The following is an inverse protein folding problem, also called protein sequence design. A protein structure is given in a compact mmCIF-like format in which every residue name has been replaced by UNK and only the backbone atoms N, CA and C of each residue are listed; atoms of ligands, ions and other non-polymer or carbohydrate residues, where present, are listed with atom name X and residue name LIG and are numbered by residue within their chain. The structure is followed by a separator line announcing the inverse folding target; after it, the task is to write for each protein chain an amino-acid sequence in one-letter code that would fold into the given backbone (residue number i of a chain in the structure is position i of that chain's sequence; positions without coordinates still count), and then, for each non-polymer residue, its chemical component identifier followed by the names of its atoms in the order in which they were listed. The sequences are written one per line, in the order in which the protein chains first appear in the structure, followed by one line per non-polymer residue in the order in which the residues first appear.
data_IF_172903476253
#
_entry.id   IF_172903476253
#
_cell.length_a   1.000
_cell.length_b   1.000
_cell.length_c   1.000
_cell.angle_alpha   90.00
_cell.angle_beta   90.00
_cell.angle_gamma   90.00
#
_symmetry.space_group_name_H-M   'P 1'
#
loop_
_entity.id
_entity.type
_entity.pdbx_description
1 polymer ?
#
# COMPACT_ATOMS: atom_id res chain seq x y z
N UNK A 1 -2.86 1.56 -15.16
CA UNK A 1 -3.43 0.46 -14.46
C UNK A 1 -2.96 0.95 -12.81
N UNK A 2 -4.36 0.58 -11.72
CA UNK A 2 -4.21 1.13 -10.70
C UNK A 2 -2.86 0.61 -10.11
N UNK A 3 -2.45 -0.41 -10.49
CA UNK A 3 -0.86 -1.81 -9.90
C UNK A 3 -0.15 -0.64 -10.08
N UNK A 4 -0.01 -0.19 -11.20
CA UNK A 4 1.39 0.41 -11.54
C UNK A 4 1.54 1.45 -10.63
N UNK A 5 0.64 2.33 -10.40
CA UNK A 5 0.38 3.69 -9.33
C UNK A 5 0.76 3.65 -8.39
N UNK A 6 0.33 2.00 -7.67
CA UNK A 6 0.34 1.93 -6.15
C UNK A 6 2.22 1.32 -6.05
N UNK A 7 2.62 0.60 -7.58
CA UNK A 7 3.75 0.35 -6.98
C UNK A 7 5.05 1.39 -7.20
N UNK A 8 4.86 2.26 -8.28
CA UNK A 8 5.75 3.16 -8.36
C UNK A 8 5.67 4.08 -7.04
N UNK A 9 4.21 4.55 -6.49
CA UNK A 9 3.95 5.44 -5.33
C UNK A 9 4.37 4.90 -3.94
N UNK A 10 4.85 3.65 -3.89
CA UNK A 10 5.63 2.63 -3.00
C UNK A 10 6.59 3.05 -2.90
N UNK A 11 7.98 2.63 -4.50
CA UNK A 11 8.90 2.65 -4.01
C UNK A 11 9.60 4.37 -4.13
N UNK A 12 8.96 4.93 -5.16
CA UNK A 12 9.34 6.45 -5.06
C UNK A 12 9.19 7.01 -3.30
N UNK A 13 8.23 6.14 -2.60
CA UNK A 13 8.11 6.68 -1.06
C UNK A 13 9.08 7.11 -0.49
N UNK A 14 9.24 5.20 -0.34
CA UNK A 14 10.71 4.40 -0.03
C UNK A 14 11.89 4.90 0.02
N UNK A 15 12.48 5.68 -1.41
CA UNK A 15 13.50 6.14 -2.04
C UNK A 15 13.68 7.61 -0.92
N UNK A 16 12.30 8.43 -1.19
CA UNK A 16 11.91 9.64 -0.52
C UNK A 16 12.22 9.55 0.51
N UNK A 17 11.51 8.60 1.40
CA UNK A 17 12.34 7.97 3.30
C UNK A 17 13.24 7.78 3.34
N UNK A 18 13.99 7.09 2.59
CA UNK A 18 16.06 6.68 2.77
C UNK A 18 16.48 8.23 2.51
N UNK A 19 16.10 8.85 1.81
CA UNK A 19 16.71 10.46 1.60
C UNK A 19 16.46 11.54 2.51
N UNK A 20 15.06 11.43 2.95
CA UNK A 20 15.17 12.20 4.55
C UNK A 20 15.66 11.81 5.32
N UNK A 21 16.08 10.23 5.62
CA UNK A 21 16.90 10.34 6.77
C UNK A 21 18.34 10.42 7.00
N UNK A 22 18.79 10.64 5.28
CA UNK A 22 20.13 10.70 4.97
C UNK A 22 20.14 12.60 4.95
N UNK A 23 19.10 13.12 4.75
CA UNK A 23 19.74 14.36 4.93
C UNK A 23 19.79 15.02 6.47
N UNK A 24 18.66 13.92 6.80
CA UNK A 24 18.73 14.70 8.46
C UNK A 24 19.91 14.81 9.05
N UNK A 25 21.16 13.89 9.30
CA UNK A 25 22.56 14.36 9.23
C UNK A 25 23.49 14.64 8.48
N UNK A 26 23.21 15.48 7.22
CA UNK A 26 24.13 16.19 6.42
C UNK A 26 23.48 17.52 6.44
N UNK A 27 22.41 17.87 6.87
CA UNK A 27 21.77 19.34 6.77
C UNK A 27 21.42 19.80 5.77
N UNK A 28 21.57 19.41 4.62
CA UNK A 28 21.52 20.66 3.26
C UNK A 28 19.96 20.70 2.93
N UNK A 29 19.48 22.19 4.32
CA UNK A 29 18.57 23.19 3.55
C UNK A 29 17.81 23.65 2.55
N UNK A 30 18.50 23.35 1.44
CA UNK A 30 17.54 23.50 0.30
C UNK A 30 17.14 22.15 -0.29
N UNK A 31 17.22 20.90 0.55
CA UNK A 31 16.63 19.35 0.00
C UNK A 31 15.38 18.88 0.78
N UNK A 32 15.85 19.39 1.98
CA UNK A 32 14.05 19.10 2.89
C UNK A 32 12.63 19.02 2.25
N UNK A 33 12.68 20.87 1.88
CA UNK A 33 11.29 21.05 1.09
C UNK A 33 11.13 20.23 -0.23
N UNK A 34 11.54 19.91 -1.26
CA UNK A 34 11.74 19.46 -2.66
C UNK A 34 11.36 17.40 -1.94
N UNK A 35 12.30 16.99 -1.65
CA UNK A 35 11.96 15.71 -0.69
C UNK A 35 10.74 15.41 -0.53
N UNK A 36 10.60 15.81 0.56
CA UNK A 36 9.23 16.21 1.31
C UNK A 36 7.80 16.42 0.39
N UNK A 37 7.96 17.22 -0.48
CA UNK A 37 6.93 17.21 -1.78
C UNK A 37 6.94 15.96 -2.98
N UNK A 38 8.14 15.88 -2.83
CA UNK A 38 8.28 14.97 -3.71
C UNK A 38 7.29 13.31 -3.28
N UNK A 39 8.18 13.18 -1.81
CA UNK A 39 7.01 12.45 -1.07
C UNK A 39 5.42 12.10 -0.71
N UNK A 40 4.91 13.24 -0.70
CA UNK A 40 3.81 13.89 -0.28
C UNK A 40 2.76 13.44 -2.05
N UNK A 41 3.69 13.54 -3.00
CA UNK A 41 3.23 13.50 -4.50
C UNK A 41 3.00 11.74 -4.51
N UNK A 42 4.31 11.27 -4.00
CA UNK A 42 4.17 9.59 -4.28
C UNK A 42 3.39 8.97 -3.65
N UNK A 43 3.47 9.65 -1.99
CA UNK A 43 2.38 8.92 -1.42
C UNK A 43 0.87 8.92 -1.68
N UNK A 44 0.42 10.56 -2.43
CA UNK A 44 -1.08 10.55 -2.55
C UNK A 44 -0.87 9.62 -3.77
N UNK A 45 -0.23 9.52 -4.68
CA UNK A 45 -0.29 8.33 -5.89
C UNK A 45 -0.82 6.98 -5.15
N UNK A 46 0.22 6.26 -4.50
CA UNK A 46 -0.08 5.42 -3.92
C UNK A 46 -1.48 5.62 -3.15
N UNK A 47 -1.64 6.24 -2.51
CA UNK A 47 -3.12 6.02 -1.88
C UNK A 47 -4.65 6.01 -2.71
N UNK A 48 -4.32 7.27 -3.36
CA UNK A 48 -5.87 7.11 -4.29
C UNK A 48 -5.47 5.53 -5.83
N UNK A 49 -4.24 4.76 -5.64
CA UNK A 49 -4.40 3.87 -6.64
C UNK A 49 -5.07 2.81 -5.45
N UNK A 50 -4.39 2.60 -3.97
CA UNK A 50 -4.67 1.83 -3.65
C UNK A 50 -5.89 1.59 -3.04
N UNK A 51 -6.45 2.61 -2.44
CA UNK A 51 -8.38 2.88 -2.43
C UNK A 51 -8.85 2.80 -3.67
N UNK A 52 -8.69 3.07 -4.90
CA UNK A 52 -9.25 2.90 -6.28
C UNK A 52 -9.58 1.09 -6.47
N UNK A 53 -8.07 0.47 -5.77
CA UNK A 53 -7.94 -1.36 -6.00
C UNK A 53 -9.20 -1.66 -5.47
N UNK A 54 -8.92 -1.01 -3.50
CA UNK A 54 -10.04 -1.26 -2.37
C UNK A 54 -11.60 -1.50 -3.31
N UNK A 55 -12.14 -0.73 -4.34
CA UNK A 55 -13.17 -0.11 -4.25
C UNK A 55 -13.82 -0.83 -5.39
N UNK A 56 -12.38 -1.92 -6.15
CA UNK A 56 -12.51 -2.39 -7.18
C UNK A 56 -12.65 -4.33 -6.61
N UNK A 57 -12.31 -4.23 -5.91
CA UNK A 57 -13.05 -5.62 -5.16
C UNK A 57 -13.90 -5.49 -4.11
N UNK A 58 -14.50 -4.30 -3.87
CA UNK A 58 -15.89 -4.11 -3.47
C UNK A 58 -16.94 -4.73 -4.06
N UNK A 59 -16.62 -4.09 -5.56
CA UNK A 59 -17.42 -4.30 -6.45
C UNK A 59 -17.71 -5.99 -7.23
N UNK A 60 -17.08 -6.74 -7.08
CA UNK A 60 -16.37 -7.87 -7.45
C UNK A 60 -17.01 -9.13 -6.72
N UNK A 61 -17.88 -8.88 -5.09
CA UNK A 61 -18.31 -9.33 -4.55
C UNK A 61 -20.23 -10.12 -4.62
N UNK A 62 -20.35 -11.08 -3.79
CA UNK A 62 -21.82 -11.37 -3.84
C UNK A 62 -23.13 -10.18 -3.49
N UNK A 63 -23.81 -10.18 -3.89
CA UNK A 63 -24.73 -8.89 -4.12
C UNK A 63 -25.05 -8.88 -2.78
N UNK A 64 -25.66 -8.27 -2.51
CA UNK A 64 -26.45 -7.56 -0.71
C UNK A 64 -25.31 -7.57 0.30
N UNK A 65 -23.71 -7.47 0.21
CA UNK A 65 -22.78 -7.22 1.01
C UNK A 65 -22.00 -6.04 0.94
N UNK A 66 -22.14 -5.64 0.07
CA UNK A 66 -21.18 -4.50 -0.45
C UNK A 66 -21.09 -3.22 0.99
N UNK A 67 -22.19 -2.84 1.59
CA UNK A 67 -21.80 -1.92 2.78
C UNK A 67 -21.15 -2.68 4.02
N UNK A 68 -21.07 -3.88 4.22
CA UNK A 68 -20.25 -4.50 5.28
C UNK A 68 -19.04 -4.73 4.88
N UNK A 69 -18.64 -5.42 3.59
CA UNK A 69 -16.97 -5.20 3.16
C UNK A 69 -16.77 -3.50 2.78
N UNK A 70 -17.50 -2.93 2.37
CA UNK A 70 -16.84 -1.51 2.79
C UNK A 70 -16.50 -0.82 4.06
N UNK A 71 -17.47 -1.45 4.70
CA UNK A 71 -17.20 -0.65 6.03
C UNK A 71 -15.79 -1.78 7.04
N UNK A 72 -15.65 -3.15 6.83
CA UNK A 72 -14.83 -3.77 7.22
C UNK A 72 -13.46 -2.74 6.71
N UNK A 73 -13.40 -2.51 5.77
CA UNK A 73 -12.29 -1.76 4.96
C UNK A 73 -11.94 -0.57 6.08
N UNK A 74 -12.82 0.23 5.83
CA UNK A 74 -13.18 1.53 6.88
C UNK A 74 -12.31 1.10 8.33
N UNK A 75 -13.12 0.23 8.89
CA UNK A 75 -12.26 -0.29 9.91
C UNK A 75 -10.97 -0.98 10.46
N UNK A 76 -10.52 -1.45 9.33
CA UNK A 76 -9.02 -1.65 8.91
C UNK A 76 -8.25 -0.60 9.30
N UNK A 77 -8.59 0.22 7.93
CA UNK A 77 -7.82 1.14 7.86
C UNK A 77 -8.04 2.51 9.03
N UNK A 78 -8.94 2.75 9.98
CA UNK A 78 -9.15 3.13 10.91
C UNK A 78 -7.91 2.30 12.26
N UNK A 79 -7.90 1.50 12.37
CA UNK A 79 -7.54 0.66 13.11
C UNK A 79 -6.47 0.66 12.88
N UNK A 80 -5.26 1.13 11.21
CA UNK A 80 -4.28 0.94 11.04
C UNK A 80 -3.94 2.48 11.30
N UNK A 81 -4.33 3.13 11.13
CA UNK A 81 -4.19 4.39 11.26
C UNK A 81 -4.11 5.02 12.92
N UNK A 82 -4.62 4.62 14.03
CA UNK A 82 -4.68 4.46 14.73
C UNK A 82 -2.96 4.00 15.76
N UNK A 83 -2.87 2.63 14.95
CA UNK A 83 -1.59 1.73 15.85
C UNK A 83 -1.13 2.78 15.12
N UNK A 84 -0.80 2.71 13.84
CA UNK A 84 0.62 3.36 13.07
C UNK A 84 1.14 4.86 14.02
N UNK A 85 0.08 5.66 14.31
CA UNK A 85 0.51 7.01 14.90
C UNK A 85 1.06 6.52 16.01
N UNK A 86 0.62 6.00 17.19
CA UNK A 86 1.17 5.62 18.78
C UNK A 86 2.31 5.04 18.43
N UNK A 87 2.46 3.79 17.39
CA UNK A 87 3.42 3.29 16.77
C UNK A 87 4.98 4.05 16.77
N UNK A 88 4.53 5.25 15.65
CA UNK A 88 5.20 5.66 14.96
C UNK A 88 6.01 6.66 16.31
N UNK A 89 5.06 7.67 16.94
CA UNK A 89 5.61 8.37 18.13
C UNK A 89 6.71 7.48 19.19
N UNK A 90 5.71 6.32 19.81
CA UNK A 90 7.08 5.62 20.41
C UNK A 90 7.98 4.78 19.96
N UNK A 91 8.24 4.90 18.90
CA UNK A 91 9.55 4.08 18.16
C UNK A 91 10.59 5.87 18.21
N UNK A 92 10.00 6.71 18.08
CA UNK A 92 11.03 8.14 17.90
C UNK A 92 11.74 8.20 19.29
N UNK A 93 10.50 7.87 20.36
CA UNK A 93 10.68 8.14 21.68
C UNK A 93 11.70 7.45 22.00
N UNK A 94 11.30 5.91 21.75
CA UNK A 94 12.23 5.14 22.26
C UNK A 94 13.99 5.30 21.60
N UNK A 95 14.17 5.37 20.31
CA UNK A 95 14.95 5.78 19.46
C UNK A 95 15.82 6.83 19.87
N UNK A 96 14.91 8.02 20.82
CA UNK A 96 15.83 9.10 21.17
C UNK A 96 16.29 8.87 22.44
N UNK A 97 15.48 7.53 23.27
CA UNK A 97 16.49 7.64 24.37
C UNK A 97 17.35 6.48 24.12
N UNK A 98 17.55 5.80 23.20
CA UNK A 98 18.47 5.08 23.19
C UNK A 98 19.81 5.82 22.35
N UNK A 99 19.71 6.31 21.33
CA UNK A 99 20.38 6.75 20.87
C UNK A 99 20.59 8.73 21.29
N UNK A 100 20.05 9.20 21.98
CA UNK A 100 20.53 10.53 22.40
C UNK A 100 20.63 11.58 21.40
N UNK A 101 20.17 11.54 20.15
CA UNK A 101 20.22 12.15 18.92
C UNK A 101 18.44 12.31 18.11
N UNK A 102 18.19 13.53 17.50
CA UNK A 102 17.00 13.77 17.16
C UNK A 102 17.35 13.12 15.59
N UNK A 103 18.24 13.67 14.84
CA UNK A 103 18.53 13.01 13.48
C UNK A 103 18.24 11.09 13.45
N UNK A 104 19.00 10.58 14.45
CA UNK A 104 19.38 9.31 14.22
C UNK A 104 17.79 8.56 14.98
N UNK A 105 17.22 9.27 15.40
CA UNK A 105 15.71 9.14 15.58
C UNK A 105 14.95 9.19 14.53
N UNK A 106 14.09 10.32 14.36
CA UNK A 106 13.87 10.47 13.17
C UNK A 106 13.79 9.43 11.78
N UNK A 107 15.34 9.23 11.66
CA UNK A 107 15.84 8.63 10.52
C UNK A 107 15.58 6.92 10.54
N UNK A 108 16.24 6.69 11.71
CA UNK A 108 15.33 5.30 12.00
C UNK A 108 13.96 4.99 11.52
N UNK A 109 13.30 5.80 11.81
CA UNK A 109 11.78 5.68 12.15
C UNK A 109 11.50 5.57 10.11
N UNK A 110 12.18 6.72 9.76
CA UNK A 110 12.04 6.98 8.27
C UNK A 110 12.24 6.05 7.05
N UNK A 111 13.35 5.14 7.86
CA UNK A 111 13.81 3.81 7.31
C UNK A 111 13.65 2.84 7.58
N UNK A 112 12.47 2.57 9.10
CA UNK A 112 12.16 1.47 9.03
C UNK A 112 10.29 1.54 8.22
N UNK A 113 9.97 3.09 7.95
CA UNK A 113 8.44 3.17 7.11
C UNK A 113 9.00 2.72 5.61
N UNK A 114 10.07 3.13 5.53
CA UNK A 114 10.58 2.95 3.89
C UNK A 114 10.26 0.93 3.74
N UNK A 115 10.95 0.28 4.67
CA UNK A 115 10.87 -1.15 4.36
C UNK A 115 9.40 -1.68 4.45
N UNK A 116 8.02 -0.80 5.16
CA UNK A 116 6.96 -0.57 4.95
C UNK A 116 6.39 -0.77 3.98
N UNK A 117 6.83 0.14 3.11
CA UNK A 117 6.31 0.31 1.51
C UNK A 117 6.92 -0.30 0.93
N UNK A 118 7.79 -0.91 0.91
CA UNK A 118 8.72 -2.53 0.27
C UNK A 118 7.80 -3.23 0.33
N UNK A 119 7.70 -3.33 1.52
CA UNK A 119 6.26 -4.90 1.98
C UNK A 119 5.57 -4.46 1.32
N UNK A 120 4.85 -2.68 1.16
CA UNK A 120 3.72 -2.63 0.81
C UNK A 120 3.52 -3.24 -0.77
N UNK A 121 4.88 -2.49 -1.61
CA UNK A 121 4.68 -3.26 -2.81
C UNK A 121 4.69 -4.70 -3.15
N UNK A 122 5.54 -5.42 -2.39
CA UNK A 122 5.24 -6.78 -2.86
C UNK A 122 3.97 -7.82 -1.78
N UNK A 123 3.25 -6.54 -1.29
CA UNK A 123 1.79 -7.27 -1.13
C UNK A 123 1.03 -6.85 -2.86
N UNK A 124 0.78 -5.20 -3.44
CA UNK A 124 0.25 -5.36 -3.98
C UNK A 124 0.86 -6.21 -5.55
N UNK A 125 2.24 -6.70 -5.35
CA UNK A 125 2.71 -7.94 -6.70
C UNK A 125 1.85 -8.94 -6.70
N UNK A 126 1.98 -8.97 -5.17
CA UNK A 126 0.88 -10.24 -5.21
C UNK A 126 -0.99 -10.67 -5.03
N UNK A 127 -1.32 -9.78 -4.77
CA UNK A 127 -2.96 -9.39 -4.79
C UNK A 127 -2.91 -9.38 -6.42
N UNK A 128 -2.07 -8.92 -7.46
CA UNK A 128 -2.13 -8.80 -9.00
C UNK A 128 -2.05 -9.81 -9.45
N UNK A 129 -1.22 -11.20 -9.29
CA UNK A 129 -0.91 -12.47 -9.50
C UNK A 129 -2.58 -13.44 -9.12
N UNK A 130 -2.95 -13.30 -7.86
CA UNK A 130 -4.43 -13.65 -7.26
C UNK A 130 -5.48 -13.57 -8.57
N UNK A 131 -5.42 -11.90 -8.49
CA UNK A 131 -6.43 -11.61 -9.67
C UNK A 131 -6.78 -11.79 -11.31
N UNK A 132 -5.55 -12.34 -11.51
CA UNK A 132 -5.06 -12.74 -12.61
C UNK A 132 -5.58 -14.37 -13.55
N UNK A 133 -4.97 -14.88 -11.46
CA UNK A 133 -5.29 -16.83 -11.70
C UNK A 133 -6.96 -16.72 -11.43
N UNK A 134 -8.10 -15.79 -10.50
CA UNK A 134 -8.93 -15.92 -10.61
C UNK A 134 -10.18 -15.93 -11.94
N UNK A 135 -9.49 -15.03 -12.77
CA UNK A 135 -10.39 -14.33 -13.79
C UNK A 135 -10.00 -15.41 -15.67
N UNK A 136 -8.98 -16.05 -15.14
CA UNK A 136 -8.60 -17.03 -16.00
C UNK A 136 -9.48 -18.36 -15.85
N UNK A 137 -9.80 -18.63 -14.27
CA UNK A 137 -10.28 -19.74 -13.51
C UNK A 137 -11.88 -19.68 -14.16
N UNK A 138 -12.31 -18.28 -14.02
CA UNK A 138 -13.56 -17.72 -14.32
C UNK A 138 -14.15 -18.46 -15.76
N UNK A 139 -13.28 -17.88 -16.92
CA UNK A 139 -13.04 -18.08 -18.09
C UNK A 139 -13.37 -19.63 -18.60
N UNK A 140 -12.36 -20.07 -18.51
CA UNK A 140 -12.52 -21.63 -17.90
C UNK A 140 -13.64 -22.72 -17.94
N UNK A 141 -14.21 -22.25 -16.68
CA UNK A 141 -15.34 -22.89 -16.27
C UNK A 141 -16.38 -22.63 -17.32
N UNK A 142 -16.13 -21.11 -17.57
CA UNK A 142 -18.07 -20.20 -18.66
C UNK A 142 -17.56 -20.83 -19.84
N UNK A 143 -16.68 -21.40 -20.36
CA UNK A 143 -16.53 -22.01 -21.91
C UNK A 143 -16.99 -23.58 -21.87
N UNK A 144 -16.43 -24.06 -20.49
CA UNK A 144 -16.56 -25.87 -20.40
C UNK A 144 -18.64 -25.62 -20.01
N UNK A 145 -18.68 -24.68 -19.41
CA UNK A 145 -20.13 -24.92 -18.84
C UNK A 145 -21.16 -24.58 -20.23
N UNK A 146 -20.80 -24.25 -21.12
CA UNK A 146 -20.96 -23.57 -22.74
C UNK A 146 -20.82 -25.03 -23.71
N UNK A 147 -20.30 -25.47 -23.33
CA UNK A 147 -19.69 -27.44 -24.08
C UNK A 147 -20.36 -28.21 -23.73
N UNK A 148 -20.74 -28.54 -22.52
CA UNK A 148 -21.76 -29.25 -21.60
C UNK A 148 -22.82 -29.20 -22.03
N UNK A 149 -23.42 -27.43 -22.37
CA UNK A 149 -24.46 -27.33 -22.80
C UNK A 149 -24.78 -27.97 -24.08
N UNK A 150 -23.87 -27.71 -24.97
CA UNK A 150 -24.24 -27.98 -26.61
C UNK A 150 -24.41 -29.62 -26.43
N UNK A 151 -23.27 -30.10 -25.69
CA UNK A 151 -22.89 -31.66 -26.06
C UNK A 151 -24.41 -32.51 -25.11
N UNK A 152 -25.43 -31.58 -24.22
CA UNK A 152 -26.37 -32.57 -23.75
C UNK A 152 -27.49 -32.07 -24.77
N UNK A 153 -28.17 -31.48 -25.94
CA UNK A 153 -28.88 -31.32 -26.79
C UNK A 153 -28.83 -32.13 -27.96
N UNK A 154 -27.89 -33.18 -28.40
CA UNK A 154 -27.89 -34.42 -29.15
C UNK A 154 -28.41 -35.51 -28.78
#
# INVERSE_FOLDING_TARGET
SLRVWTLFGCIASAFALVTLAVIGFLHPANLLKPVVFALGLANGAYAVAAIGSMMGLVGRGRESREGTRMGLWGAAQAIAFGIGGIAATGAVDLARAATGSLPAAYGSVFVAEAALFVVATAFAVRLSREDTQSSVEVDIQGVSATYMTEAGRG
#
